data_IF_020542979544
#
_entry.id   IF_020542979544
#
_cell.length_a   1.000
_cell.length_b   1.000
_cell.length_c   1.000
_cell.angle_alpha   90.00
_cell.angle_beta   90.00
_cell.angle_gamma   90.00
#
_symmetry.space_group_name_H-M   'P 1'
#
loop_
_entity.id
_entity.type
_entity.pdbx_description
1 polymer ?
#
# COMPACT_ATOMS: atom_id res chain seq x y z
N UNK A 1 4.33 -3.42 -9.47
CA UNK A 1 4.75 -1.54 -10.56
C UNK A 1 5.84 -1.86 -10.80
N UNK A 2 7.15 -1.02 -10.34
CA UNK A 2 8.15 -0.37 -11.18
C UNK A 2 9.10 -1.55 -11.26
N UNK A 3 9.53 -2.70 -10.08
CA UNK A 3 9.79 -4.14 -10.24
C UNK A 3 9.34 -4.92 -11.66
N UNK A 4 8.17 -4.85 -12.00
CA UNK A 4 6.98 -5.42 -13.04
C UNK A 4 7.93 -4.95 -13.95
N UNK A 5 8.06 -3.37 -14.17
CA UNK A 5 8.62 -2.74 -15.71
C UNK A 5 10.10 -3.14 -15.73
N UNK A 6 10.74 -3.38 -14.05
CA UNK A 6 12.11 -3.48 -14.90
C UNK A 6 12.23 -5.43 -15.56
N UNK A 7 11.09 -6.29 -14.88
CA UNK A 7 10.98 -7.15 -15.57
C UNK A 7 10.73 -7.32 -16.91
N UNK A 8 10.07 -6.52 -17.58
CA UNK A 8 9.12 -6.26 -18.84
C UNK A 8 10.26 -5.88 -19.81
N UNK A 9 10.83 -4.73 -19.29
CA UNK A 9 12.12 -4.00 -20.21
C UNK A 9 12.77 -5.01 -20.67
N UNK A 10 13.10 -4.93 -22.37
CA UNK A 10 13.79 -5.85 -23.17
C UNK A 10 15.33 -5.55 -22.53
N UNK A 11 16.64 -6.77 -22.23
CA UNK A 11 17.67 -6.56 -21.95
C UNK A 11 18.02 -5.59 -23.20
N UNK A 12 19.12 -4.30 -22.38
CA UNK A 12 20.48 -3.20 -23.10
C UNK A 12 21.26 -4.92 -23.49
N UNK A 13 21.89 -4.32 -24.87
CA UNK A 13 22.61 -5.19 -25.33
C UNK A 13 23.86 -5.40 -24.64
N UNK A 14 24.70 -6.06 -23.40
CA UNK A 14 25.36 -5.75 -22.78
C UNK A 14 26.19 -6.71 -22.33
N UNK A 15 27.59 -7.43 -22.72
CA UNK A 15 28.27 -8.56 -22.58
C UNK A 15 27.65 -9.20 -21.27
N UNK A 16 28.01 -10.40 -20.92
CA UNK A 16 27.20 -11.36 -19.66
C UNK A 16 28.64 -11.51 -18.62
N UNK A 17 27.97 -10.16 -17.53
CA UNK A 17 28.43 -10.59 -16.27
C UNK A 17 27.16 -11.03 -15.37
N UNK A 18 27.41 -12.01 -13.77
CA UNK A 18 26.26 -12.97 -13.90
C UNK A 18 25.33 -11.96 -13.27
N UNK A 19 24.71 -11.00 -12.39
CA UNK A 19 23.45 -10.35 -12.60
C UNK A 19 23.16 -8.91 -13.20
N UNK A 20 24.25 -8.18 -13.87
CA UNK A 20 24.20 -6.94 -14.36
C UNK A 20 23.24 -6.78 -15.32
N UNK A 21 22.19 -7.71 -15.84
CA UNK A 21 20.71 -7.88 -16.48
C UNK A 21 19.96 -7.38 -15.40
N UNK A 22 19.74 -7.56 -14.45
CA UNK A 22 18.97 -6.74 -13.70
C UNK A 22 18.92 -5.33 -13.57
N UNK A 23 20.26 -5.00 -12.97
CA UNK A 23 20.96 -3.47 -12.47
C UNK A 23 20.66 -2.36 -13.97
N UNK A 24 20.82 -3.08 -14.75
CA UNK A 24 21.19 -2.67 -16.32
C UNK A 24 19.39 -1.83 -16.46
N UNK A 25 18.45 -3.10 -16.43
CA UNK A 25 16.89 -2.56 -16.53
C UNK A 25 16.91 -1.80 -15.33
N UNK A 26 17.04 -1.77 -14.47
CA UNK A 26 16.61 -1.10 -13.40
C UNK A 26 17.02 0.37 -13.52
N UNK A 27 18.36 0.20 -14.31
CA UNK A 27 19.09 1.72 -14.47
C UNK A 27 18.06 2.64 -15.80
N UNK A 28 18.01 1.34 -16.78
CA UNK A 28 17.12 2.14 -17.80
C UNK A 28 15.79 2.46 -17.76
N UNK A 29 14.89 1.82 -16.71
CA UNK A 29 13.61 2.19 -16.29
C UNK A 29 13.94 3.98 -15.54
N UNK A 30 15.26 3.75 -14.72
CA UNK A 30 15.14 5.09 -13.90
C UNK A 30 15.39 6.18 -14.51
N UNK A 31 16.36 6.05 -16.00
CA UNK A 31 16.29 6.72 -16.33
C UNK A 31 15.53 6.95 -17.86
N UNK A 32 14.53 6.52 -17.70
CA UNK A 32 13.07 6.92 -18.64
C UNK A 32 12.83 8.98 -18.38
N UNK A 33 11.90 9.36 -18.94
CA UNK A 33 12.10 10.42 -19.17
C UNK A 33 10.44 10.28 -18.26
N UNK A 34 10.31 11.36 -17.56
CA UNK A 34 9.15 11.28 -16.72
C UNK A 34 7.95 11.37 -16.79
N UNK A 35 7.76 12.40 -18.14
CA UNK A 35 6.57 12.36 -18.90
C UNK A 35 6.16 11.08 -19.65
N UNK A 36 7.08 10.34 -20.04
CA UNK A 36 7.21 8.73 -20.09
C UNK A 36 6.50 8.05 -19.54
N UNK A 37 6.94 8.08 -18.22
CA UNK A 37 6.34 7.23 -16.97
C UNK A 37 5.14 7.54 -16.50
N UNK A 38 4.42 8.67 -16.12
CA UNK A 38 3.86 9.52 -15.94
C UNK A 38 2.36 9.12 -16.94
N UNK A 39 2.58 8.84 -18.42
CA UNK A 39 1.70 8.35 -19.07
C UNK A 39 1.79 6.99 -19.08
N UNK A 40 2.53 6.11 -18.80
CA UNK A 40 2.88 4.60 -18.32
C UNK A 40 1.81 4.84 -17.31
N UNK A 41 2.11 5.27 -16.16
CA UNK A 41 1.17 4.82 -15.04
C UNK A 41 -0.36 5.12 -15.30
N UNK A 42 -0.83 6.23 -15.97
CA UNK A 42 -2.20 6.16 -16.72
C UNK A 42 -2.52 5.03 -17.57
N UNK A 43 -1.57 4.86 -18.66
CA UNK A 43 -2.20 3.42 -19.39
C UNK A 43 -2.43 2.34 -18.43
N UNK A 44 -1.86 2.27 -17.11
CA UNK A 44 -2.02 1.01 -16.29
C UNK A 44 -3.37 1.45 -15.37
N UNK A 45 -3.70 2.52 -15.07
CA UNK A 45 -4.57 2.78 -14.49
C UNK A 45 -5.74 2.20 -15.04
N UNK A 46 -5.52 2.65 -16.51
CA UNK A 46 -7.14 2.82 -17.47
C UNK A 46 -7.40 1.10 -18.09
N UNK A 47 -6.31 0.58 -17.83
CA UNK A 47 -6.11 -0.91 -17.94
C UNK A 47 -7.18 -1.48 -16.73
N UNK A 48 -7.04 -1.06 -15.17
CA UNK A 48 -8.15 -0.82 -14.43
C UNK A 48 -7.82 -1.97 -13.89
N UNK A 49 -7.13 -3.08 -14.36
CA UNK A 49 -6.93 -4.52 -13.31
C UNK A 49 -5.90 -5.29 -12.54
N UNK A 50 -6.71 -6.10 -11.29
CA UNK A 50 -5.95 -6.92 -10.97
C UNK A 50 -5.55 -7.80 -11.47
N UNK A 51 -4.27 -8.55 -11.91
CA UNK A 51 -4.69 -9.70 -12.07
C UNK A 51 -3.46 -10.56 -11.37
N UNK A 52 -3.95 -11.90 -10.63
CA UNK A 52 -3.17 -12.88 -9.82
C UNK A 52 -2.22 -13.46 -10.55
N UNK A 53 -0.76 -13.35 -10.85
CA UNK A 53 0.25 -14.03 -11.51
C UNK A 53 1.09 -15.09 -9.82
N UNK A 54 1.39 -14.44 -9.40
CA UNK A 54 1.92 -15.00 -7.86
C UNK A 54 1.28 -16.10 -7.01
N UNK A 55 -0.27 -15.76 -7.62
CA UNK A 55 -0.98 -16.61 -6.47
C UNK A 55 -2.24 -17.31 -7.70
N UNK A 56 -1.82 -17.24 -9.19
CA UNK A 56 -2.71 -17.99 -9.71
C UNK A 56 -2.72 -19.60 -9.85
N UNK A 57 -2.18 -20.64 -9.07
CA UNK A 57 -2.38 -21.62 -8.30
C UNK A 57 -3.65 -22.00 -7.50
N UNK A 58 -3.81 -20.59 -7.08
CA UNK A 58 -4.79 -20.01 -5.73
C UNK A 58 -5.93 -19.43 -6.02
N UNK A 59 -6.07 -18.69 -6.65
CA UNK A 59 -6.81 -17.13 -7.03
C UNK A 59 -7.27 -17.91 -8.59
N UNK A 60 -8.45 -18.28 -8.55
CA UNK A 60 -8.92 -19.10 -10.50
C UNK A 60 -8.92 -18.37 -11.02
N UNK A 61 -8.11 -18.41 -11.89
CA UNK A 61 -8.56 -18.14 -13.69
C UNK A 61 -9.44 -17.07 -13.95
N UNK A 62 -9.84 -16.06 -14.01
CA UNK A 62 -11.19 -14.91 -14.42
C UNK A 62 -11.55 -14.32 -12.98
N UNK A 63 -10.78 -14.20 -11.96
CA UNK A 63 -11.39 -13.18 -11.01
C UNK A 63 -10.50 -11.76 -11.40
N UNK A 64 -10.76 -10.87 -12.22
CA UNK A 64 -10.07 -9.61 -12.59
C UNK A 64 -11.13 -9.10 -11.19
N UNK A 65 -10.60 -8.13 -10.69
CA UNK A 65 -10.98 -7.39 -9.58
C UNK A 65 -10.16 -6.20 -9.61
N UNK A 66 -11.56 -4.95 -9.99
CA UNK A 66 -10.96 -3.63 -9.95
C UNK A 66 -11.07 -3.28 -8.58
N UNK A 67 -10.54 -2.26 -7.97
CA UNK A 67 -10.51 -1.32 -7.19
C UNK A 67 -11.84 -0.85 -6.22
N UNK A 68 -12.28 -1.23 -5.59
CA UNK A 68 -13.80 -1.02 -5.10
C UNK A 68 -14.82 -1.14 -6.26
N UNK A 69 -15.17 -0.11 -7.14
CA UNK A 69 -16.12 -0.20 -8.40
C UNK A 69 -15.34 0.60 -9.63
N UNK A 70 -15.88 -0.88 -10.47
CA UNK A 70 -15.13 -0.48 -12.50
C UNK A 70 -15.78 0.84 -12.38
N UNK A 71 -16.76 1.85 -12.39
CA UNK A 71 -17.12 2.81 -12.60
C UNK A 71 -16.30 3.90 -11.87
N UNK A 72 -15.86 4.03 -10.97
CA UNK A 72 -14.65 5.17 -10.46
C UNK A 72 -13.21 4.53 -11.55
N UNK A 73 -12.74 3.60 -11.68
CA UNK A 73 -11.84 3.56 -12.71
C UNK A 73 -11.80 4.45 -13.89
N UNK A 74 -13.35 3.67 -14.72
CA UNK A 74 -13.52 4.29 -15.64
C UNK A 74 -13.80 5.91 -15.97
N UNK A 75 -14.40 6.07 -14.83
CA UNK A 75 -14.55 7.76 -14.78
C UNK A 75 -13.60 8.36 -14.43
N UNK A 76 -12.47 8.01 -13.90
CA UNK A 76 -11.08 8.94 -13.39
C UNK A 76 -10.25 8.76 -14.38
N UNK A 77 -9.80 7.32 -15.03
CA UNK A 77 -9.17 7.54 -16.15
C UNK A 77 -8.96 8.50 -17.28
N UNK A 78 -8.00 8.87 -17.89
CA UNK A 78 -7.45 10.16 -18.83
C UNK A 78 -8.61 9.69 -19.60
N UNK A 79 -9.54 10.83 -20.54
CA UNK A 79 -10.21 10.72 -21.81
C UNK A 79 -9.33 9.87 -22.58
N UNK A 80 -9.91 8.43 -23.22
CA UNK A 80 -9.66 7.39 -23.97
C UNK A 80 -9.21 8.47 -25.73
N UNK A 81 -9.46 9.29 -25.78
CA UNK A 81 -8.70 10.42 -26.70
C UNK A 81 -7.48 10.41 -26.78
N UNK A 82 -6.97 11.22 -25.00
CA UNK A 82 -5.99 11.53 -24.85
C UNK A 82 -4.81 9.71 -24.65
N UNK A 83 -5.63 8.97 -24.09
CA UNK A 83 -4.55 8.04 -24.21
C UNK A 83 -4.38 7.16 -25.06
N UNK A 84 -5.33 7.29 -26.05
CA UNK A 84 -5.08 6.54 -27.70
C UNK A 84 -4.45 7.69 -28.62
N UNK A 85 -3.51 8.67 -27.88
CA UNK A 85 -2.95 9.80 -29.31
C UNK A 85 -1.58 10.30 -28.53
N UNK A 86 -1.52 10.19 -27.25
CA UNK A 86 -0.43 10.47 -26.28
C UNK A 86 0.46 9.23 -25.48
N UNK A 87 0.57 8.40 -26.00
CA UNK A 87 0.92 6.94 -25.70
C UNK A 87 2.35 7.24 -25.19
N UNK A 88 2.24 6.68 -23.99
CA UNK A 88 3.73 6.67 -23.50
C UNK A 88 5.15 6.14 -24.18
N UNK A 89 4.91 5.52 -25.11
CA UNK A 89 6.22 5.29 -25.68
C UNK A 89 6.65 3.76 -24.90
N UNK A 90 6.40 3.72 -24.11
CA UNK A 90 7.10 2.22 -23.57
C UNK A 90 6.14 1.24 -23.71
N UNK A 91 6.80 0.21 -24.27
CA UNK A 91 5.97 -1.39 -25.06
C UNK A 91 6.77 -2.31 -23.91
N UNK A 92 6.23 -2.62 -22.96
CA UNK A 92 6.74 -3.58 -22.14
C UNK A 92 6.48 -5.14 -22.57
N UNK A 93 7.60 -5.86 -23.44
CA UNK A 93 7.89 -6.83 -23.83
C UNK A 93 7.42 -8.17 -22.30
N UNK A 94 6.07 -8.34 -22.78
CA UNK A 94 5.83 -9.60 -21.87
C UNK A 94 6.67 -10.93 -22.58
N UNK A 95 6.96 -11.42 -21.55
CA UNK A 95 8.19 -12.69 -21.37
C UNK A 95 7.38 -13.81 -22.41
N UNK A 96 7.97 -14.45 -23.25
CA UNK A 96 7.17 -15.29 -24.27
C UNK A 96 7.16 -16.47 -23.54
N UNK A 97 7.33 -16.93 -22.75
CA UNK A 97 7.61 -18.23 -21.54
C UNK A 97 6.14 -18.62 -21.44
N UNK A 98 5.23 -17.77 -21.61
CA UNK A 98 3.53 -18.36 -21.63
C UNK A 98 2.86 -18.76 -22.50
N UNK A 99 3.35 -19.25 -23.32
CA UNK A 99 2.62 -20.25 -24.85
C UNK A 99 2.39 -19.84 -26.00
N UNK A 100 3.44 -20.73 -26.42
CA UNK A 100 4.00 -20.12 -28.28
C UNK A 100 4.48 -19.33 -28.40
N UNK A 101 5.24 -19.56 -29.34
CA UNK A 101 6.53 -18.60 -30.19
C UNK A 101 5.90 -17.91 -31.70
N UNK A 102 5.91 -16.72 -31.43
CA UNK A 102 6.54 -16.09 -32.72
C UNK A 102 7.88 -15.37 -32.67
N UNK A 103 8.70 -14.81 -33.45
CA UNK A 103 9.82 -14.22 -33.29
C UNK A 103 9.88 -12.95 -33.88
N UNK A 104 10.67 -11.40 -33.47
CA UNK A 104 11.26 -10.62 -33.96
C UNK A 104 10.18 -9.48 -34.47
N UNK A 105 11.03 -8.04 -34.17
CA UNK A 105 10.98 -6.34 -34.95
C UNK A 105 10.02 -5.39 -34.46
N UNK A 106 10.55 -4.27 -33.74
CA UNK A 106 11.03 -3.00 -34.61
C UNK A 106 10.06 -2.01 -34.57
N UNK A 107 10.52 -0.98 -34.29
CA UNK A 107 9.06 0.01 -34.36
C UNK A 107 8.84 0.23 -36.22
N UNK A 108 7.79 0.73 -36.40
CA UNK A 108 6.51 1.46 -36.83
C UNK A 108 5.53 1.84 -36.94
N UNK A 109 4.87 2.81 -36.74
CA UNK A 109 3.66 3.54 -37.29
C UNK A 109 2.66 2.08 -38.08
N UNK A 110 1.60 1.59 -36.74
CA UNK A 110 -0.29 1.38 -37.21
C UNK A 110 -0.66 2.19 -36.45
N UNK A 111 -2.06 2.30 -37.34
CA UNK A 111 -2.98 3.44 -36.67
C UNK A 111 -3.97 3.20 -35.97
N UNK A 112 -4.94 3.75 -34.79
CA UNK A 112 -5.97 2.54 -34.11
C UNK A 112 -7.05 2.18 -34.38
N UNK A 113 -7.35 1.27 -35.12
CA UNK A 113 -8.44 0.74 -35.73
C UNK A 113 -9.32 0.11 -34.71
N UNK A 114 -10.92 0.42 -34.28
CA UNK A 114 -12.11 0.28 -33.20
C UNK A 114 -11.58 -1.37 -32.39
N UNK A 115 -11.67 -0.91 -31.02
CA UNK A 115 -12.23 -1.93 -30.34
C UNK A 115 -11.83 -3.01 -30.53
N UNK A 116 -10.85 -3.53 -30.35
CA UNK A 116 -10.78 -5.15 -29.82
C UNK A 116 -9.04 -5.62 -29.22
N UNK A 117 -8.99 -5.90 -27.94
CA UNK A 117 -7.88 -6.54 -27.32
C UNK A 117 -6.76 -6.89 -27.97
N UNK A 118 -6.12 -5.89 -27.71
CA UNK A 118 -4.55 -4.96 -28.14
C UNK A 118 -3.29 -5.13 -27.06
N UNK A 119 -3.37 -6.04 -26.49
CA UNK A 119 -1.99 -6.70 -25.83
C UNK A 119 -1.82 -7.67 -26.15
N UNK A 120 -0.23 -8.50 -25.89
CA UNK A 120 -0.18 -9.82 -26.31
C UNK A 120 -0.27 -10.43 -25.16
N UNK A 121 -0.74 -10.53 -24.12
CA UNK A 121 -0.49 -11.41 -22.87
C UNK A 121 -1.96 -11.17 -22.13
N UNK A 122 -3.00 -12.06 -21.33
CA UNK A 122 -3.56 -12.12 -21.21
C UNK A 122 -3.83 -11.91 -19.71
N UNK A 123 -2.92 -10.86 -18.87
CA UNK A 123 -2.89 -10.77 -17.56
C UNK A 123 -2.21 -9.25 -17.40
N UNK A 124 -3.34 -8.19 -16.57
CA UNK A 124 -3.08 -7.10 -16.52
C UNK A 124 -2.20 -7.25 -15.13
N UNK A 125 -1.45 -5.81 -15.21
CA UNK A 125 -0.44 -5.67 -14.44
C UNK A 125 -0.31 -5.66 -12.72
N UNK A 126 0.36 -6.31 -12.02
CA UNK A 126 0.16 -6.11 -10.51
C UNK A 126 0.78 -4.81 -9.71
N UNK A 127 -0.62 -4.56 -9.07
CA UNK A 127 -0.05 -3.40 -8.26
C UNK A 127 0.27 -3.94 -7.18
N UNK A 128 0.73 -3.80 -5.73
CA UNK A 128 1.15 -3.51 -4.74
C UNK A 128 -0.33 -3.34 -3.69
N UNK A 129 -0.35 -3.97 -2.61
CA UNK A 129 -1.30 -3.19 -1.75
C UNK A 129 -0.89 -1.89 -1.13
N UNK A 130 -1.78 -1.64 -0.39
CA UNK A 130 -1.52 0.10 -0.05
C UNK A 130 -0.71 -0.45 1.78
N UNK A 131 -0.75 -1.57 2.11
CA UNK A 131 -0.09 -1.98 3.63
C UNK A 131 1.79 -2.24 2.79
N UNK A 132 1.71 -2.21 1.41
CA UNK A 132 3.09 -2.08 1.02
C UNK A 132 4.07 -0.79 1.28
N UNK A 133 3.15 0.25 0.85
CA UNK A 133 3.59 1.49 0.83
C UNK A 133 3.91 1.66 2.39
N UNK A 134 2.78 1.65 3.44
CA UNK A 134 3.08 1.87 4.31
C UNK A 134 4.37 0.99 4.98
N UNK A 135 4.23 -0.14 4.78
CA UNK A 135 6.19 -0.76 5.41
C UNK A 135 7.21 0.00 5.05
N UNK A 136 7.24 -0.32 3.49
CA UNK A 136 8.11 0.56 2.81
C UNK A 136 8.54 2.13 3.32
N UNK A 137 7.46 3.06 3.53
CA UNK A 137 7.53 4.45 4.25
C UNK A 137 8.05 4.46 5.40
N UNK A 138 8.12 3.49 6.09
CA UNK A 138 8.14 3.32 7.77
C UNK A 138 9.32 3.00 8.01
N UNK A 139 10.43 2.58 6.77
CA UNK A 139 11.82 2.95 7.09
C UNK A 139 12.78 4.32 6.91
N UNK A 140 11.74 5.24 6.58
CA UNK A 140 12.27 6.74 6.35
C UNK A 140 12.59 6.95 4.87
N UNK A 141 12.53 6.17 4.26
CA UNK A 141 13.11 6.29 2.70
C UNK A 141 12.98 7.27 1.83
N UNK A 142 11.47 7.70 1.75
CA UNK A 142 11.21 9.31 1.06
C UNK A 142 11.83 10.14 1.41
N UNK A 143 11.80 10.41 3.35
CA UNK A 143 12.99 11.26 3.55
C UNK A 143 14.66 10.95 3.26
N UNK A 144 15.05 10.16 3.58
CA UNK A 144 16.91 10.01 3.08
C UNK A 144 16.94 10.45 1.48
N UNK A 145 15.88 9.79 0.56
CA UNK A 145 16.14 10.25 -0.89
C UNK A 145 15.70 11.36 -1.51
N UNK A 146 14.60 11.84 -1.05
CA UNK A 146 13.77 13.75 -0.69
C UNK A 146 15.42 14.86 -0.40
N UNK A 147 16.34 14.10 0.68
CA UNK A 147 17.04 14.92 1.06
C UNK A 147 18.61 14.73 -0.20
N UNK A 148 18.57 13.61 -0.55
CA UNK A 148 19.54 13.07 -1.78
C UNK A 148 18.92 13.61 -2.77
N UNK A 149 18.02 13.96 -2.99
CA UNK A 149 17.41 15.23 -4.35
C UNK A 149 17.50 16.56 -4.50
N UNK A 150 17.17 16.86 -2.64
CA UNK A 150 17.27 18.17 -2.37
C UNK A 150 18.96 18.53 -2.54
N UNK A 151 20.13 17.53 -2.18
CA UNK A 151 21.19 18.37 -2.01
C UNK A 151 21.73 18.28 -2.92
N UNK A 152 21.32 16.81 -4.26
CA UNK A 152 22.30 17.27 -5.90
C UNK A 152 21.28 18.46 -6.79
N UNK A 153 20.23 19.12 -6.72
CA UNK A 153 19.64 19.60 -6.93
C UNK A 153 19.98 21.27 -6.76
N UNK A 154 20.71 21.73 -5.47
CA UNK A 154 20.35 23.05 -4.69
C UNK A 154 22.07 23.07 -3.99
N UNK A 155 22.66 21.76 -4.74
CA UNK A 155 24.09 22.39 -4.10
C UNK A 155 25.00 21.18 -4.47
N UNK A 156 26.79 21.10 -4.13
CA UNK A 156 27.85 20.31 -4.26
C UNK A 156 28.21 19.72 -2.97
N UNK A 157 27.03 19.58 -2.52
CA UNK A 157 27.01 18.54 -0.89
C UNK A 157 27.62 17.29 -1.15
N UNK A 158 26.95 16.69 -2.04
CA UNK A 158 27.50 15.12 -2.55
C UNK A 158 28.40 14.71 -4.11
N UNK A 159 29.11 13.52 -3.72
CA UNK A 159 29.97 13.16 -4.81
C UNK A 159 29.25 13.52 -6.48
N UNK A 160 30.27 14.17 -7.05
CA UNK A 160 29.88 14.63 -8.56
C UNK A 160 29.01 13.47 -9.26
N UNK A 161 27.62 13.51 -10.05
CA UNK A 161 26.92 12.67 -10.16
C UNK A 161 27.07 12.34 -11.67
N UNK A 162 26.69 11.12 -12.26
CA UNK A 162 26.94 10.87 -13.70
C UNK A 162 25.74 11.00 -14.25
N UNK A 163 25.56 11.16 -15.55
CA UNK A 163 24.49 11.53 -16.24
C UNK A 163 23.43 11.06 -15.98
N UNK A 164 22.67 9.28 -16.09
CA UNK A 164 22.13 8.67 -15.23
C UNK A 164 21.89 9.06 -13.90
N UNK A 165 22.56 9.71 -13.05
CA UNK A 165 22.09 9.79 -11.54
C UNK A 165 21.63 11.48 -11.62
N UNK A 166 22.00 12.25 -12.51
CA UNK A 166 20.65 13.59 -13.11
C UNK A 166 20.11 13.04 -13.49
N UNK A 167 19.47 12.11 -14.59
CA UNK A 167 18.60 11.53 -15.16
C UNK A 167 17.19 10.97 -13.87
N UNK A 168 17.95 10.37 -13.12
CA UNK A 168 17.19 9.94 -11.79
C UNK A 168 16.51 10.82 -10.89
N UNK A 169 17.29 12.10 -11.00
CA UNK A 169 17.38 12.94 -9.92
C UNK A 169 16.12 13.86 -10.37
N UNK A 170 16.68 14.27 -12.32
CA UNK A 170 15.32 15.19 -12.72
C UNK A 170 13.98 14.58 -12.31
N UNK A 171 14.25 12.93 -12.99
CA UNK A 171 12.57 12.35 -12.95
C UNK A 171 11.98 12.23 -11.49
N UNK A 172 12.46 12.38 -10.12
CA UNK A 172 12.36 12.11 -9.00
C UNK A 172 11.51 13.37 -8.55
N UNK A 173 12.28 14.32 -8.94
CA UNK A 173 12.03 16.21 -8.71
C UNK A 173 10.49 15.75 -9.10
N UNK A 174 10.41 15.81 -10.90
CA UNK A 174 9.41 16.06 -11.37
C UNK A 174 7.97 14.95 -11.36
N UNK A 175 8.28 14.22 -10.92
CA UNK A 175 7.65 12.83 -10.33
C UNK A 175 6.53 13.26 -8.97
N UNK A 176 7.01 13.54 -7.86
CA UNK A 176 7.10 13.66 -6.57
C UNK A 176 7.70 14.50 -5.77
N UNK A 177 8.24 15.57 -5.87
CA UNK A 177 8.65 16.71 -5.09
C UNK A 177 8.38 17.87 -6.00
N UNK A 178 8.30 17.74 -7.20
CA UNK A 178 7.44 19.06 -7.62
C UNK A 178 6.05 19.09 -7.98
N UNK A 179 4.76 19.53 -8.13
CA UNK A 179 3.60 20.60 -8.54
C UNK A 179 3.58 19.19 -9.68
N UNK A 180 2.80 18.10 -9.48
CA UNK A 180 2.40 17.72 -10.83
C UNK A 180 1.92 17.79 -11.88
N UNK A 181 1.50 17.63 -13.45
CA UNK A 181 0.58 18.32 -14.53
C UNK A 181 -0.55 17.46 -14.42
N UNK A 182 -1.04 18.12 -14.45
CA UNK A 182 -3.11 18.02 -14.48
C UNK A 182 -3.17 16.57 -15.40
N UNK A 183 -2.73 16.21 -15.68
CA UNK A 183 -2.64 14.78 -16.40
C UNK A 183 -1.97 13.27 -16.31
N UNK A 184 -1.42 13.35 -14.85
CA UNK A 184 -0.75 12.94 -14.29
C UNK A 184 -1.45 11.80 -13.34
N UNK A 185 -0.79 10.61 -12.52
CA UNK A 185 -1.70 10.18 -11.43
C UNK A 185 -1.26 10.98 -10.30
N UNK A 186 -0.10 11.58 -10.18
CA UNK A 186 0.59 12.59 -9.07
C UNK A 186 -0.31 13.84 -9.20
N UNK A 187 -1.02 14.15 -10.36
CA UNK A 187 -1.69 15.31 -10.31
C UNK A 187 -3.40 15.48 -9.71
N UNK A 188 -3.53 14.15 -9.04
CA UNK A 188 -4.40 13.98 -8.04
C UNK A 188 -4.25 13.87 -6.95
N UNK A 189 -2.60 13.69 -6.27
CA UNK A 189 -2.53 13.75 -4.54
C UNK A 189 -2.29 14.96 -4.31
N UNK A 190 -1.79 16.09 -4.71
CA UNK A 190 -1.91 17.58 -4.23
C UNK A 190 -2.87 18.41 -4.78
N UNK A 191 -3.28 19.29 -4.10
CA UNK A 191 -4.18 20.28 -5.08
C UNK A 191 -4.23 21.30 -3.52
N UNK A 192 -5.05 22.16 -4.26
CA UNK A 192 -6.07 23.58 -2.85
C UNK A 192 -6.68 22.82 -1.56
N UNK A 193 -6.87 22.01 -1.93
CA UNK A 193 -8.04 21.19 -0.96
C UNK A 193 -6.81 19.95 -0.21
N UNK A 194 -5.94 19.89 -0.64
CA UNK A 194 -4.71 18.44 -0.31
C UNK A 194 -3.46 18.63 -0.48
N UNK A 195 -3.00 20.02 -0.07
CA UNK A 195 -1.76 21.18 -0.02
C UNK A 195 -0.48 20.26 0.24
N UNK A 196 -0.72 19.13 1.14
CA UNK A 196 0.41 18.64 1.77
C UNK A 196 0.57 16.70 0.91
N UNK A 197 1.25 16.30 0.56
CA UNK A 197 1.11 14.79 -0.08
C UNK A 197 1.65 13.90 1.35
N UNK A 198 2.36 14.68 2.66
CA UNK A 198 2.84 14.07 3.92
C UNK A 198 1.87 13.36 4.33
N UNK A 199 1.00 14.32 4.51
CA UNK A 199 -0.34 14.31 5.19
C UNK A 199 -0.99 13.35 4.65
N UNK A 200 -1.54 13.89 3.27
CA UNK A 200 -2.33 13.28 2.91
C UNK A 200 -1.90 11.57 2.25
N UNK A 201 -1.02 10.91 2.41
CA UNK A 201 -0.25 9.86 2.65
C UNK A 201 -0.84 9.20 4.25
N UNK A 202 -0.41 9.89 5.34
CA UNK A 202 -0.54 9.39 6.71
C UNK A 202 -2.30 9.31 6.61
N UNK A 203 -3.54 10.63 6.12
CA UNK A 203 -4.36 10.48 6.03
C UNK A 203 -4.85 8.93 5.71
N UNK A 204 -4.18 8.80 4.36
CA UNK A 204 -4.99 7.33 3.95
C UNK A 204 -4.38 6.06 4.72
N UNK A 205 -3.33 5.54 5.37
CA UNK A 205 -2.60 4.96 6.30
C UNK A 205 -3.34 4.63 7.58
N UNK A 206 -3.94 6.31 8.01
CA UNK A 206 -4.73 5.83 8.97
C UNK A 206 -6.17 5.32 9.04
N UNK A 207 -6.76 6.03 7.59
CA UNK A 207 -7.90 5.52 6.94
C UNK A 207 -8.26 4.17 6.76
N UNK A 208 -6.89 3.20 5.76
CA UNK A 208 -7.33 1.94 5.76
C UNK A 208 -6.64 0.91 6.77
N UNK A 209 -5.95 1.50 7.99
CA UNK A 209 -5.20 0.35 8.47
C UNK A 209 -5.67 0.89 10.55
N UNK A 210 -5.73 2.48 10.50
CA UNK A 210 -5.66 3.22 11.77
C UNK A 210 -4.18 3.06 12.04
N UNK A 211 -3.16 3.19 11.73
CA UNK A 211 -1.92 3.27 12.18
C UNK A 211 -1.30 4.48 11.25
N UNK A 212 -0.35 5.23 11.51
CA UNK A 212 0.72 6.29 11.47
C UNK A 212 1.91 5.85 11.68
N UNK A 213 3.06 6.50 10.58
CA UNK A 213 4.16 6.27 10.31
C UNK A 213 5.29 6.50 11.44
N UNK A 214 6.21 5.98 11.88
CA UNK A 214 6.90 5.59 12.85
C UNK A 214 7.90 6.73 13.18
N UNK A 215 8.21 7.75 12.21
CA UNK A 215 9.41 8.76 11.81
C UNK A 215 8.03 9.77 12.31
N UNK A 216 8.75 11.37 12.64
CA UNK A 216 7.72 12.35 12.84
C UNK A 216 7.59 12.75 10.68
N UNK A 217 6.28 13.59 11.17
CA UNK A 217 5.64 13.93 9.80
C UNK A 217 6.46 15.00 8.86
N UNK A 218 7.06 15.79 9.64
CA UNK A 218 8.17 16.58 8.34
C UNK A 218 8.34 18.00 9.52
N UNK A 219 9.05 19.01 9.10
CA UNK A 219 9.05 20.25 9.68
C UNK A 219 7.63 20.92 9.13
N UNK A 220 7.61 21.69 10.02
CA UNK A 220 6.23 22.74 9.93
C UNK A 220 4.65 22.09 10.04
N UNK A 221 4.79 21.15 10.28
CA UNK A 221 3.85 20.15 10.30
C UNK A 221 2.96 20.39 11.55
N UNK A 222 1.81 21.15 11.90
CA UNK A 222 1.64 21.28 13.12
C UNK A 222 0.04 20.19 14.09
N UNK A 223 0.78 19.59 15.25
CA UNK A 223 -0.34 18.60 15.24
C UNK A 223 -0.38 17.65 14.77
N UNK A 224 -1.72 16.89 14.27
CA UNK A 224 -2.28 15.79 13.63
C UNK A 224 -2.95 16.07 12.51
N UNK A 225 -3.03 17.00 11.48
CA UNK A 225 -3.77 17.33 10.55
C UNK A 225 -4.12 16.28 9.90
N UNK A 226 -3.67 14.92 9.42
CA UNK A 226 -4.05 13.70 8.80
C UNK A 226 -5.21 13.02 9.46
N UNK A 227 -5.74 13.22 10.74
CA UNK A 227 -6.74 12.69 11.47
C UNK A 227 -8.28 13.63 11.47
N UNK A 228 -8.23 14.61 10.54
CA UNK A 228 -9.38 15.55 10.88
C UNK A 228 -10.52 14.73 9.81
N UNK A 229 -9.80 14.57 8.68
CA UNK A 229 -10.89 14.48 7.48
C UNK A 229 -10.77 12.59 7.31
N UNK A 230 -11.31 11.72 8.47
CA UNK A 230 -11.09 10.18 8.56
C UNK A 230 -12.57 9.44 8.40
N UNK A 231 -13.71 10.04 8.77
CA UNK A 231 -15.04 9.29 8.71
C UNK A 231 -15.30 9.34 9.74
N UNK A 232 -16.45 8.69 10.06
CA UNK A 232 -17.16 8.30 11.58
C UNK A 232 -16.37 7.27 12.09
N UNK A 233 -15.79 6.49 11.93
CA UNK A 233 -14.36 5.85 12.26
C UNK A 233 -13.23 5.64 11.67
N UNK A 234 -12.26 5.25 11.54
CA UNK A 234 -11.22 4.84 11.23
C UNK A 234 -11.32 2.98 11.45
N UNK A 235 -10.00 2.57 10.90
CA UNK A 235 -9.75 1.10 10.95
C UNK A 235 -8.62 0.79 12.18
N UNK A 236 -8.97 1.44 13.03
CA UNK A 236 -7.86 1.30 14.47
C UNK A 236 -8.32 -0.50 15.04
N UNK A 237 -9.12 -1.03 14.44
CA UNK A 237 -8.88 -2.59 15.18
C UNK A 237 -8.38 -3.66 13.90
N UNK A 238 -7.56 -2.94 12.77
CA UNK A 238 -7.21 -3.83 12.32
C UNK A 238 -5.96 -4.56 12.71
N UNK A 239 -4.92 -3.98 13.34
CA UNK A 239 -3.38 -4.18 14.18
C UNK A 239 -3.94 -5.21 15.03
N UNK A 240 -5.20 -5.29 15.52
CA UNK A 240 -5.77 -5.87 16.66
C UNK A 240 -5.80 -7.62 16.06
N UNK A 241 -7.23 -7.41 14.70
CA UNK A 241 -7.48 -8.85 14.30
C UNK A 241 -6.10 -9.30 13.87
N UNK A 242 -5.13 -8.69 12.85
CA UNK A 242 -4.11 -8.83 12.62
C UNK A 242 -3.17 -9.58 13.22
N UNK A 243 -2.61 -8.68 14.77
CA UNK A 243 -1.92 -9.71 15.27
C UNK A 243 -2.62 -11.20 16.32
N UNK A 244 -3.67 -10.97 16.04
CA UNK A 244 -4.91 -12.17 16.54
C UNK A 244 -4.83 -13.58 15.42
N UNK A 245 -5.36 -13.04 14.00
CA UNK A 245 -4.72 -13.74 12.50
C UNK A 245 -3.13 -14.48 13.19
N UNK A 246 -2.44 -13.66 12.75
CA UNK A 246 -0.96 -14.31 13.01
C UNK A 246 -0.79 -15.02 13.76
N UNK A 247 -1.24 -15.04 15.05
CA UNK A 247 -0.90 -15.71 16.48
C UNK A 247 -1.88 -17.16 16.24
N UNK A 248 -2.95 -17.18 15.55
CA UNK A 248 -3.91 -18.19 15.40
C UNK A 248 -3.52 -19.45 14.00
N UNK A 249 -2.45 -18.32 13.51
CA UNK A 249 -2.06 -19.18 12.15
C UNK A 249 -0.63 -19.97 12.52
N UNK A 250 0.00 -19.17 13.43
CA UNK A 250 1.29 -19.90 13.99
C UNK A 250 0.44 -21.20 15.11
N UNK A 251 -0.04 -20.86 15.85
CA UNK A 251 -1.09 -22.11 16.58
C UNK A 251 -1.33 -23.30 15.80
N UNK A 252 -1.44 -23.00 14.43
CA UNK A 252 -1.76 -23.73 13.27
C UNK A 252 -0.79 -24.48 13.04
N UNK A 253 0.55 -23.97 12.16
CA UNK A 253 2.03 -24.41 12.22
C UNK A 253 2.51 -25.05 12.99
N UNK A 254 2.09 -24.82 14.68
CA UNK A 254 3.24 -25.70 15.43
C UNK A 254 2.45 -26.89 15.53
N UNK A 255 0.89 -27.22 15.31
CA UNK A 255 -0.06 -28.25 15.40
C UNK A 255 -0.33 -28.93 14.49
N UNK A 256 0.28 -28.72 13.37
CA UNK A 256 0.30 -28.99 11.89
C UNK A 256 0.60 -30.35 11.85
N UNK A 257 2.00 -30.90 12.76
CA UNK A 257 2.28 -32.70 12.63
C UNK A 257 1.19 -33.11 13.86
N UNK A 258 0.64 -32.29 14.65
CA UNK A 258 -0.05 -32.91 15.47
C UNK A 258 -1.13 -34.14 15.25
N UNK A 259 -0.71 -35.44 15.78
CA UNK A 259 -1.47 -36.56 15.02
C UNK A 259 -2.05 -37.28 16.79
N UNK A 260 -1.50 -36.55 17.46
CA UNK A 260 -2.01 -37.21 18.86
C UNK A 260 -2.29 -36.17 20.10
N UNK A 261 -3.02 -35.79 20.57
CA UNK A 261 -3.42 -35.21 21.32
C UNK A 261 -4.61 -34.11 21.21
N UNK A 262 -4.79 -33.19 22.27
CA UNK A 262 -6.02 -31.67 21.76
C UNK A 262 -5.22 -31.04 21.22
N UNK A 263 -5.89 -30.57 19.39
CA UNK A 263 -5.39 -29.66 18.56
C UNK A 263 -6.20 -28.75 18.79
N UNK A 264 -5.54 -27.47 18.98
CA UNK A 264 -6.20 -26.67 19.44
C UNK A 264 -6.59 -25.12 18.51
N UNK A 265 -6.03 -25.41 17.24
CA UNK A 265 -6.37 -24.89 15.76
C UNK A 265 -8.20 -25.18 15.17
N UNK A 266 -8.11 -23.85 15.13
CA UNK A 266 -9.82 -24.02 14.33
C UNK A 266 -9.54 -23.03 13.35
N UNK A 267 -9.62 -23.84 12.37
CA UNK A 267 -9.77 -23.00 10.80
C UNK A 267 -11.06 -22.64 10.34
N UNK A 268 -12.07 -22.43 10.93
CA UNK A 268 -13.37 -21.83 11.03
C UNK A 268 -13.20 -20.08 11.52
N UNK A 269 -12.22 -20.30 13.01
CA UNK A 269 -12.02 -18.78 13.14
C UNK A 269 -10.63 -18.17 12.74
N UNK A 270 -9.96 -18.97 12.02
CA UNK A 270 -9.28 -18.19 11.11
C UNK A 270 -9.72 -18.06 10.00
N UNK A 271 -10.55 -18.13 9.54
CA UNK A 271 -11.52 -17.76 8.45
C UNK A 271 -12.58 -17.20 8.61
N UNK A 272 -12.82 -16.89 9.67
CA UNK A 272 -13.51 -15.56 10.29
C UNK A 272 -12.70 -13.98 10.55
N UNK A 273 -11.70 -14.43 10.90
CA UNK A 273 -10.73 -13.29 11.25
C UNK A 273 -10.13 -12.76 9.74
N UNK A 274 -10.19 -13.85 8.41
CA UNK A 274 -9.54 -13.10 7.56
C UNK A 274 -11.00 -12.38 6.46
N UNK A 275 -12.70 -13.01 7.25
CA UNK A 275 -13.29 -12.01 6.60
C UNK A 275 -13.49 -10.91 7.28
N UNK A 276 -13.40 -10.80 8.68
CA UNK A 276 -13.06 -9.90 9.43
C UNK A 276 -12.26 -8.77 8.93
N UNK A 277 -11.46 -9.04 8.55
CA UNK A 277 -10.23 -7.93 7.96
C UNK A 277 -10.31 -7.69 6.62
N UNK A 278 -11.15 -8.42 5.48
CA UNK A 278 -11.61 -8.38 4.60
C UNK A 278 -12.87 -7.48 4.35
N UNK A 279 -13.71 -7.63 5.09
CA UNK A 279 -14.72 -6.42 5.20
C UNK A 279 -14.42 -4.96 5.97
N UNK A 280 -13.66 -4.96 6.67
CA UNK A 280 -13.10 -3.73 7.13
C UNK A 280 -12.04 -2.73 5.77
N UNK A 281 -11.11 -3.75 5.21
CA UNK A 281 -10.62 -3.60 4.04
C UNK A 281 -11.79 -2.73 2.66
N UNK A 282 -12.45 -3.57 2.65
CA UNK A 282 -13.45 -3.59 1.22
C UNK A 282 -14.34 -2.19 1.62
N UNK A 283 -15.01 -2.20 2.90
CA UNK A 283 -15.31 -0.81 3.40
C UNK A 283 -15.06 0.64 3.04
N UNK A 284 -13.33 0.48 2.78
CA UNK A 284 -12.96 1.74 2.83
C UNK A 284 -12.85 2.00 1.30
N UNK A 285 -12.75 1.02 0.41
CA UNK A 285 -12.83 0.92 -0.47
C UNK A 285 -14.27 1.36 -2.18
N UNK A 286 -15.56 0.99 -1.25
CA UNK A 286 -16.74 1.33 -1.71
C UNK A 286 -16.65 2.05 -2.23
N UNK A 287 -17.42 2.22 -3.39
CA UNK A 287 -17.40 3.50 -4.52
C UNK A 287 -16.07 3.94 -5.56
N UNK A 288 -14.80 2.90 -5.03
CA UNK A 288 -14.04 3.43 -5.69
C UNK A 288 -12.89 4.50 -4.65
N UNK A 289 -13.64 4.86 -3.58
CA UNK A 289 -13.09 5.70 -2.47
C UNK A 289 -11.20 5.00 -2.31
N UNK A 290 -10.26 5.70 -2.11
CA UNK A 290 -8.73 5.31 -1.63
C UNK A 290 -8.03 4.57 -3.02
N UNK A 291 -8.65 4.34 -4.07
CA UNK A 291 -7.90 3.57 -5.18
C UNK A 291 -6.88 4.30 -5.99
N UNK A 292 -7.16 5.51 -6.31
CA UNK A 292 -6.53 6.27 -7.23
C UNK A 292 -5.36 6.92 -6.42
N UNK A 293 -5.17 6.91 -4.71
CA UNK A 293 -4.50 7.47 -4.03
C UNK A 293 -3.72 5.96 -3.77
N UNK A 294 -3.83 5.21 -3.43
CA UNK A 294 -3.01 3.89 -3.28
C UNK A 294 -2.41 3.42 -4.36
N UNK A 295 -2.97 3.44 -5.71
CA UNK A 295 -2.05 3.16 -6.66
C UNK A 295 -0.95 4.43 -6.71
N UNK A 296 -1.16 5.56 -6.62
CA UNK A 296 -0.37 6.42 -6.91
C UNK A 296 0.68 6.51 -5.33
N UNK A 297 0.76 5.93 -4.44
CA UNK A 297 1.74 5.97 -2.70
C UNK A 297 2.30 4.32 -3.50
N UNK A 298 1.39 3.31 -3.81
CA UNK A 298 2.01 2.19 -4.03
C UNK A 298 3.00 2.25 -5.52
N UNK A 299 2.79 2.85 -6.58
CA UNK A 299 3.83 3.09 -7.47
C UNK A 299 5.03 4.14 -6.88
N UNK A 300 5.04 5.29 -6.15
CA UNK A 300 5.40 6.16 -5.52
C UNK A 300 6.52 5.45 -4.72
N UNK A 301 5.98 4.23 -3.72
CA UNK A 301 7.40 3.72 -2.95
C UNK A 301 7.80 2.78 -3.71
N UNK A 302 7.33 2.33 -4.42
CA UNK A 302 7.85 1.12 -6.10
C UNK A 302 9.05 1.81 -6.62
N UNK A 303 8.85 3.00 -7.13
CA UNK A 303 9.73 4.20 -7.62
C UNK A 303 10.90 3.97 -6.40
N UNK A 304 11.00 4.37 -4.88
CA UNK A 304 11.98 4.54 -4.17
C UNK A 304 12.63 3.43 -3.54
N UNK A 305 11.80 2.07 -3.80
CA UNK A 305 12.30 0.58 -3.44
C UNK A 305 13.08 0.22 -4.35
N UNK A 306 12.65 0.43 -5.60
CA UNK A 306 13.55 0.03 -7.09
C UNK A 306 15.31 0.68 -6.46
N UNK A 307 15.07 2.02 -6.14
CA UNK A 307 16.25 2.57 -6.41
C UNK A 307 17.39 1.92 -5.41
N UNK A 308 16.85 1.38 -4.19
CA UNK A 308 17.97 0.55 -3.51
C UNK A 308 17.96 -0.56 -3.64
N UNK A 309 16.89 -1.52 -4.07
CA UNK A 309 16.92 -3.08 -4.52
C UNK A 309 17.99 -3.46 -4.68
N UNK A 310 18.42 -2.77 -5.86
CA UNK A 310 19.88 -2.98 -6.63
C UNK A 310 21.00 -1.70 -6.71
N UNK A 311 22.34 -2.08 -7.25
CA UNK A 311 23.25 -1.08 -6.94
C UNK A 311 23.22 -0.30 -8.35
N UNK A 312 22.15 0.90 -8.20
CA UNK A 312 21.75 1.78 -9.01
C UNK A 312 22.54 2.69 -9.60
N UNK A 313 22.62 3.78 -10.36
CA UNK A 313 23.94 4.76 -10.91
C UNK A 313 23.84 5.51 -9.35
N UNK A 314 22.70 5.73 -8.74
CA UNK A 314 22.54 7.09 -7.92
C UNK A 314 23.33 6.32 -6.28
N UNK A 315 23.21 4.80 -5.87
CA UNK A 315 23.88 3.63 -5.39
C UNK A 315 25.14 3.66 -5.36
N UNK A 316 25.80 3.59 -6.76
CA UNK A 316 27.26 3.39 -6.97
C UNK A 316 27.58 4.84 -7.15
N UNK A 317 27.03 5.98 -7.27
CA UNK A 317 28.05 7.58 -7.22
C UNK A 317 27.67 7.88 -5.66
N UNK A 318 26.93 7.44 -4.88
CA UNK A 318 27.03 7.68 -3.33
C UNK A 318 28.07 6.95 -2.52
N UNK A 319 28.86 6.09 -3.54
CA UNK A 319 29.93 5.03 -3.05
C UNK A 319 28.54 4.51 -1.86
N UNK A 320 27.48 3.77 -1.97
CA UNK A 320 26.55 3.28 -1.36
C UNK A 320 26.12 1.75 -1.04
N UNK A 321 27.20 0.93 -2.16
CA UNK A 321 27.10 -0.15 -2.54
C UNK A 321 27.03 -1.08 -0.99
N UNK A 322 26.46 -1.89 -1.64
CA UNK A 322 25.92 -3.22 -0.25
C UNK A 322 26.59 -4.92 -0.98
N UNK A 323 27.16 -4.88 -2.08
CA UNK A 323 27.86 -5.79 -2.58
C UNK A 323 26.60 -7.00 -3.20
N UNK A 324 27.50 -8.08 -3.58
CA UNK A 324 25.99 -9.17 -4.69
C UNK A 324 25.08 -9.47 -3.55
N UNK A 325 25.27 -9.63 -2.44
CA UNK A 325 24.01 -10.32 -1.70
C UNK A 325 23.55 -9.11 -0.65
N UNK A 326 24.16 -7.86 -0.53
CA UNK A 326 23.64 -7.04 -0.30
C UNK A 326 22.04 -6.48 -0.08
N UNK A 327 21.52 -5.91 1.26
CA UNK A 327 19.78 -5.74 1.12
C UNK A 327 19.41 -4.37 1.09
N UNK A 328 18.54 -4.02 0.58
CA UNK A 328 17.97 -2.92 0.25
C UNK A 328 17.57 -1.86 1.77
N UNK A 329 17.99 -2.27 2.80
CA UNK A 329 18.07 -1.48 4.15
C UNK A 329 19.43 -1.02 4.14
N UNK A 330 20.45 -2.15 3.81
CA UNK A 330 22.23 -1.67 4.19
C UNK A 330 22.58 -0.42 3.08
N UNK A 331 22.02 -0.86 1.74
CA UNK A 331 22.22 0.43 1.34
C UNK A 331 21.60 1.65 1.13
N UNK A 332 20.36 1.94 1.62
CA UNK A 332 19.24 2.64 2.52
C UNK A 332 20.59 3.60 3.92
N UNK A 333 20.89 2.60 4.64
CA UNK A 333 21.93 2.85 5.85
C UNK A 333 22.59 3.79 5.15
N UNK A 334 23.84 3.32 4.09
CA UNK A 334 24.84 3.83 3.65
C UNK A 334 24.50 5.00 2.84
N UNK A 335 23.44 4.91 2.21
CA UNK A 335 23.06 6.38 1.57
C UNK A 335 22.11 7.35 2.71
N UNK A 336 21.94 7.18 3.60
CA UNK A 336 21.76 7.71 4.62
C UNK A 336 22.78 8.09 5.92
N UNK A 337 23.73 7.91 5.80
CA UNK A 337 24.59 8.02 6.22
C UNK A 337 25.91 9.19 5.63
N UNK A 338 25.31 9.21 3.82
CA UNK A 338 25.59 10.40 3.25
C UNK A 338 25.10 12.08 3.67
N UNK A 339 23.76 11.31 3.74
CA UNK A 339 22.71 12.59 3.73
C UNK A 339 22.95 12.84 5.58
N UNK A 340 23.49 12.17 6.16
CA UNK A 340 23.21 12.09 7.61
C UNK A 340 22.22 12.21 8.31
N UNK A 341 21.36 11.25 7.94
CA UNK A 341 19.93 10.89 8.19
C UNK A 341 19.94 8.90 8.69
N UNK A 342 19.25 9.04 9.58
CA UNK A 342 19.56 7.19 9.92
C UNK A 342 18.25 6.40 9.66
N UNK A 343 17.80 5.27 8.80
CA UNK A 343 16.83 5.03 8.67
C UNK A 343 16.32 3.88 9.89
N UNK A 344 14.91 3.86 9.31
CA UNK A 344 14.55 2.82 10.93
C UNK A 344 15.63 1.36 11.33
N UNK A 345 15.72 1.18 12.50
CA UNK A 345 16.63 0.36 12.69
C UNK A 345 15.97 -1.17 12.18
N UNK A 346 14.82 -1.12 12.18
CA UNK A 346 13.82 -2.36 11.14
C UNK A 346 13.89 -2.22 9.89
N UNK A 347 14.38 -1.61 9.29
CA UNK A 347 14.11 -1.18 7.97
C UNK A 347 14.50 -2.81 6.86
N UNK A 348 15.32 -4.07 7.65
CA UNK A 348 15.71 -4.72 7.00
C UNK A 348 14.42 -5.65 6.85
N UNK A 349 13.74 -5.66 7.86
CA UNK A 349 12.62 -6.76 7.91
C UNK A 349 11.58 -6.16 7.43
N UNK A 350 11.09 -4.56 7.38
CA UNK A 350 9.79 -3.65 6.80
C UNK A 350 10.36 -3.92 5.37
N UNK A 351 11.45 -4.20 4.81
CA UNK A 351 11.56 -4.05 3.00
C UNK A 351 11.17 -6.20 2.97
N UNK A 352 11.22 -6.89 3.31
CA UNK A 352 11.55 -8.22 3.23
C UNK A 352 9.78 -8.23 3.58
N UNK A 353 9.74 -7.86 4.93
CA UNK A 353 7.85 -7.88 4.92
C UNK A 353 6.79 -7.54 4.28
N UNK A 354 7.17 -5.95 3.51
CA UNK A 354 6.33 -5.63 2.59
C UNK A 354 5.74 -6.70 1.02
N UNK A 355 6.93 -7.30 0.96
CA UNK A 355 6.89 -7.91 -0.50
C UNK A 355 6.29 -8.97 -0.44
N UNK A 356 6.02 -9.52 0.92
CA UNK A 356 5.13 -10.84 1.34
C UNK A 356 3.87 -10.40 1.93
N UNK A 357 3.77 -9.41 2.52
CA UNK A 357 2.69 -8.92 3.15
C UNK A 357 1.59 -8.33 1.85
N UNK A 358 2.25 -7.71 1.29
CA UNK A 358 1.51 -7.16 -0.73
C UNK A 358 0.30 -7.62 -1.08
N UNK A 359 1.07 -9.26 -1.35
CA UNK A 359 -0.03 -10.32 -2.13
C UNK A 359 -1.31 -11.13 -1.33
N UNK A 360 -0.67 -11.06 0.22
CA UNK A 360 -1.08 -11.34 1.30
C UNK A 360 -2.57 -10.95 1.71
N UNK A 361 -2.37 -9.51 1.51
CA UNK A 361 -3.40 -8.55 1.90
C UNK A 361 -4.21 -8.63 0.73
N UNK A 362 -4.17 -8.63 -0.75
CA UNK A 362 -4.58 -8.99 -1.66
C UNK A 362 -5.69 -10.33 -1.54
N UNK A 363 -5.11 -11.16 -1.15
CA UNK A 363 -5.88 -12.57 -0.98
C UNK A 363 -6.77 -12.92 0.31
N UNK A 364 -6.57 -12.11 1.31
CA UNK A 364 -7.46 -12.05 2.43
C UNK A 364 -8.58 -10.89 1.49
N UNK A 365 -8.13 -9.44 1.45
CA UNK A 365 -9.64 -8.93 0.44
C UNK A 365 -10.12 -9.27 -0.50
N UNK A 366 -9.77 -10.49 -1.13
CA UNK A 366 -10.33 -10.91 -2.22
C UNK A 366 -11.15 -12.13 -1.75
N UNK A 367 -11.39 -12.57 -0.29
CA UNK A 367 -11.94 -13.63 0.16
C UNK A 367 -11.98 -14.53 0.19
N UNK A 368 -10.33 -15.04 -0.25
CA UNK A 368 -9.73 -16.59 -0.47
C UNK A 368 -10.00 -17.34 0.83
N UNK A 369 -9.84 -16.40 1.97
CA UNK A 369 -9.36 -17.78 3.24
C UNK A 369 -10.40 -17.68 3.65
N UNK A 370 -11.85 -16.81 3.10
CA UNK A 370 -13.03 -16.64 4.34
C UNK A 370 -13.84 -18.38 4.70
N UNK A 371 -13.68 -19.39 3.73
CA UNK A 371 -13.50 -20.68 3.82
C UNK A 371 -13.02 -21.57 4.79
N UNK A 372 -13.02 -21.91 5.93
CA UNK A 372 -12.13 -22.90 6.51
C UNK A 372 -11.07 -23.86 5.54
N UNK A 373 -11.82 -24.49 4.54
CA UNK A 373 -10.75 -25.21 3.82
C UNK A 373 -9.94 -24.65 3.29
N UNK A 374 -9.88 -23.19 2.43
CA UNK A 374 -8.85 -22.36 1.53
C UNK A 374 -7.92 -21.81 3.36
N UNK A 375 -8.63 -21.55 4.19
CA UNK A 375 -7.84 -20.95 5.73
C UNK A 375 -7.21 -21.96 6.22
N UNK A 376 -7.04 -23.10 6.03
CA UNK A 376 -6.00 -24.25 6.31
C UNK A 376 -4.87 -24.24 5.58
N UNK A 377 -4.89 -23.78 4.26
CA UNK A 377 -3.21 -23.46 3.16
C UNK A 377 -2.52 -22.21 4.15
N UNK A 378 -3.11 -21.60 5.03
CA UNK A 378 -2.32 -20.73 5.84
C UNK A 378 -1.13 -21.54 6.99
N UNK A 379 -1.47 -22.66 7.49
CA UNK A 379 -1.00 -22.81 8.51
C UNK A 379 -0.55 -24.18 8.09
N UNK A 380 -1.10 -25.14 7.40
CA UNK A 380 -1.39 -26.73 6.99
C UNK A 380 0.53 -26.70 5.97
N UNK A 381 1.00 -27.18 6.23
CA UNK A 381 2.83 -27.43 5.64
C UNK A 381 2.80 -28.89 5.58
N UNK A 382 2.06 -30.23 5.83
CA UNK A 382 2.08 -31.25 5.83
C UNK A 382 0.97 -32.28 5.16
N UNK A 383 0.75 -33.26 4.88
CA UNK A 383 -0.54 -34.05 4.47
C UNK A 383 -1.21 -33.30 3.51
N UNK A 384 -0.83 -31.61 2.65
CA UNK A 384 -1.82 -31.22 1.88
C UNK A 384 -1.37 -32.82 0.62
N UNK A 385 -2.64 -32.00 -0.52
CA UNK A 385 -2.43 -33.14 -1.87
C UNK A 385 -0.69 -32.54 -2.69
N UNK A 386 -0.80 -33.67 -3.42
CA UNK A 386 0.76 -33.20 -4.24
C UNK A 386 0.26 -32.29 -4.90
N UNK A 387 -0.79 -31.93 -5.52
CA UNK A 387 -1.04 -30.29 -6.46
C UNK A 387 -0.68 -28.77 -5.61
N UNK A 388 -0.77 -29.11 -4.49
CA UNK A 388 -1.11 -27.57 -3.81
C UNK A 388 0.30 -27.70 -3.29
N UNK A 389 1.09 -26.34 -3.39
CA UNK A 389 2.38 -26.26 -2.77
C UNK A 389 2.26 -25.90 -1.58
N UNK A 390 3.16 -25.67 -0.75
CA UNK A 390 3.23 -25.42 0.52
C UNK A 390 3.69 -24.13 0.73
N UNK A 391 3.75 -23.38 -0.40
CA UNK A 391 4.53 -21.97 -0.13
C UNK A 391 3.79 -21.05 0.70
N UNK A 392 2.70 -21.27 0.91
CA UNK A 392 1.31 -20.42 1.30
C UNK A 392 1.58 -20.15 3.24
N UNK A 393 1.93 -21.31 3.42
CA UNK A 393 2.00 -21.70 4.71
C UNK A 393 3.62 -21.32 5.54
N UNK A 394 4.69 -21.21 4.25
CA UNK A 394 5.68 -21.25 4.60
C UNK A 394 6.19 -19.64 4.54
N UNK A 395 5.39 -18.86 3.27
CA UNK A 395 5.25 -17.26 3.79
C UNK A 395 4.82 -16.82 4.62
N UNK A 396 3.58 -17.60 5.01
CA UNK A 396 2.86 -17.18 6.18
C UNK A 396 3.79 -17.18 7.96
N UNK A 397 4.49 -18.53 7.93
CA UNK A 397 5.33 -18.46 9.09
C UNK A 397 6.88 -17.46 8.95
N UNK A 398 7.08 -16.76 7.59
CA UNK A 398 8.08 -15.90 7.33
C UNK A 398 7.56 -14.74 7.79
N UNK A 399 6.18 -14.05 6.97
CA UNK A 399 5.69 -12.82 7.66
C UNK A 399 5.59 -13.13 9.06
N UNK A 400 5.57 -13.79 9.91
CA UNK A 400 5.05 -14.23 11.32
C UNK A 400 6.52 -13.80 11.85
N UNK A 401 7.24 -14.12 11.34
CA UNK A 401 8.82 -14.04 11.78
C UNK A 401 9.96 -12.35 12.28
N UNK A 402 8.96 -12.22 10.51
CA UNK A 402 9.49 -10.55 10.65
C UNK A 402 8.60 -9.83 10.70
N UNK A 403 6.99 -9.90 10.80
CA UNK A 403 6.33 -9.27 11.70
C UNK A 403 6.76 -9.26 13.74
N UNK A 404 7.11 -10.31 13.85
CA UNK A 404 7.47 -10.03 15.32
C UNK A 404 8.92 -9.29 15.62
N UNK A 405 9.40 -9.42 14.36
CA UNK A 405 11.22 -8.71 14.73
C UNK A 405 10.96 -6.57 14.12
N UNK A 406 9.86 -6.98 13.34
CA UNK A 406 9.76 -5.49 13.02
C UNK A 406 9.10 -4.66 13.83
N UNK A 407 8.17 -5.57 14.33
CA UNK A 407 7.11 -4.16 15.73
C UNK A 407 7.37 -4.99 17.23
N UNK A 408 8.24 -5.73 17.40
CA UNK A 408 8.40 -6.59 19.00
C UNK A 408 7.42 -7.08 19.58
N UNK A 409 6.23 -7.26 18.51
CA UNK A 409 4.84 -7.64 19.38
C UNK A 409 5.06 -9.43 19.71
N UNK A 410 4.68 -10.18 20.13
CA UNK A 410 5.12 -11.23 20.90
C UNK A 410 4.61 -12.23 19.78
N UNK A 411 4.27 -12.39 19.10
CA UNK A 411 2.94 -13.37 18.32
C UNK A 411 3.29 -14.50 18.36
N UNK A 412 4.48 -14.79 18.60
CA UNK A 412 4.89 -16.96 18.30
C UNK A 412 5.21 -17.27 20.06
N UNK A 413 4.78 -16.47 21.38
CA UNK A 413 4.69 -16.47 22.84
C UNK A 413 3.33 -16.62 22.84
N UNK A 414 2.93 -17.89 22.83
CA UNK A 414 1.43 -18.28 23.12
C UNK A 414 1.50 -17.63 24.40
N UNK A 415 0.69 -17.52 24.98
CA UNK A 415 0.08 -16.60 26.17
C UNK A 415 0.10 -17.89 27.38
N UNK A 416 1.35 -18.30 27.90
CA UNK A 416 1.49 -18.21 29.37
C UNK A 416 1.79 -16.93 29.77
N UNK A 417 0.77 -16.41 30.31
CA UNK A 417 0.57 -15.37 31.03
C UNK A 417 0.90 -16.02 32.65
N UNK A 418 2.17 -16.26 32.91
CA UNK A 418 2.71 -16.54 34.31
C UNK A 418 2.05 -15.04 34.90
N UNK A 419 1.01 -15.60 36.31
CA UNK A 419 0.38 -14.50 36.81
C UNK A 419 1.09 -14.16 37.68
N UNK A 420 2.19 -12.83 37.30
CA UNK A 420 3.46 -12.47 37.58
C UNK A 420 2.95 -11.29 38.40
N UNK A 421 2.39 -11.39 39.93
CA UNK A 421 2.11 -10.88 40.96
C UNK A 421 0.82 -9.77 40.32
N UNK A 422 -0.47 -9.37 41.46
CA UNK A 422 -1.12 -8.70 41.46
C UNK A 422 -0.74 -7.10 41.16
N UNK A 423 -0.61 -6.34 40.20
CA UNK A 423 -1.28 -4.96 40.08
C UNK A 423 -1.71 -4.54 41.24
N UNK A 424 -1.05 -3.34 42.08
CA UNK A 424 -1.67 -2.92 43.25
C UNK A 424 -3.12 -2.28 42.86
N UNK A 425 -4.02 -2.36 43.24
CA UNK A 425 -5.41 -1.57 42.34
C UNK A 425 -5.20 -0.51 42.39
N UNK A 426 -5.50 -0.16 41.11
CA UNK A 426 -6.04 1.40 40.83
C UNK A 426 -7.06 1.70 42.06
N UNK A 427 -7.20 2.68 42.39
CA UNK A 427 -8.72 3.19 43.37
C UNK A 427 -9.73 2.84 41.97
N UNK A 428 -10.92 2.35 42.39
CA UNK A 428 -11.90 2.30 41.48
C UNK A 428 -12.52 3.71 41.53
N UNK A 429 -12.90 3.93 39.76
CA UNK A 429 -13.47 4.97 39.46
C UNK A 429 -14.85 5.04 40.04
N UNK A 430 -15.61 5.78 40.48
CA UNK A 430 -16.50 5.68 41.44
C UNK A 430 -17.62 5.34 40.60
N UNK A 431 -18.45 4.81 40.53
CA UNK A 431 -19.59 4.14 39.25
C UNK A 431 -20.64 4.33 40.81
N UNK A 432 -21.04 5.98 40.81
CA UNK A 432 -22.21 6.24 41.59
C UNK A 432 -22.82 7.17 40.97
N UNK A 433 -23.58 7.60 40.02
CA UNK A 433 -24.22 8.31 39.52
C UNK A 433 -24.87 9.66 40.79
N UNK A 434 -24.68 11.09 40.10
CA UNK A 434 -25.39 11.90 41.88
C UNK A 434 -26.71 11.75 42.48
N UNK A 435 -26.74 11.19 43.18
CA UNK A 435 -28.13 11.23 43.90
C UNK A 435 -28.01 12.43 44.84
N UNK A 436 -29.28 13.51 44.04
CA UNK A 436 -29.61 13.89 45.21
C UNK A 436 -28.80 15.13 45.28
N UNK A 437 -29.05 16.73 44.50
CA UNK A 437 -29.67 17.64 45.25
C UNK A 437 -31.00 18.38 44.24
N UNK A 438 -32.40 18.06 44.96
CA UNK A 438 -33.57 18.77 44.33
C UNK A 438 -33.50 19.97 44.47
N UNK A 439 -33.46 20.81 43.63
CA UNK A 439 -34.01 22.26 43.44
C UNK A 439 -35.07 22.00 42.89
N UNK A 440 -36.24 22.90 43.98
CA UNK A 440 -37.31 22.98 44.07
C UNK A 440 -38.30 23.45 42.47
N UNK A 441 -38.84 22.96 41.85
CA UNK A 441 -39.38 23.63 40.89
C UNK A 441 -40.58 24.85 40.92
N UNK A 442 -40.44 25.99 40.11
CA UNK A 442 -41.26 26.93 40.64
C UNK A 442 -42.96 26.36 40.74
N UNK A 443 -43.69 26.52 41.72
CA UNK A 443 -45.36 26.26 41.09
C UNK A 443 -45.99 26.71 39.87
N UNK A 444 -46.94 26.44 39.07
CA UNK A 444 -47.73 26.68 38.42
C UNK A 444 -49.07 27.92 39.07
N UNK A 445 -49.20 28.79 38.45
CA UNK A 445 -50.19 29.42 39.15
C UNK A 445 -51.50 28.96 37.77
N UNK A 446 -53.13 28.87 39.10
CA UNK A 446 -54.17 27.97 38.35
C UNK A 446 -54.92 28.76 37.02
N UNK A 447 -55.52 27.79 36.64
CA UNK A 447 -55.94 28.31 35.47
C UNK A 447 -57.51 29.75 35.53
N UNK A 448 -57.83 30.24 34.75
CA UNK A 448 -58.89 30.69 34.36
C UNK A 448 -59.24 30.59 32.66
N UNK A 449 -60.40 31.13 32.74
CA UNK A 449 -61.29 30.23 31.33
C UNK A 449 -61.14 31.19 29.80
N UNK A 450 -61.01 30.98 28.51
CA UNK A 450 -60.81 31.56 27.77
C UNK A 450 -61.57 32.62 26.83
N UNK A 451 -61.56 33.67 25.94
CA UNK A 451 -62.07 34.30 25.60
C UNK A 451 -61.56 34.83 24.23
N UNK A 452 -62.93 34.92 23.13
CA UNK A 452 -63.04 35.43 21.94
C UNK A 452 -61.91 35.48 20.90
N UNK A 453 -62.12 35.46 19.53
CA UNK A 453 -61.44 35.59 18.29
C UNK A 453 -61.59 37.13 17.99
N UNK A 454 -60.77 37.94 16.99
CA UNK A 454 -60.69 38.16 15.71
C UNK A 454 -59.74 38.60 15.01
N UNK A 455 -60.28 38.35 13.75
CA UNK A 455 -59.33 38.24 12.75
C UNK A 455 -58.33 39.61 12.41
N UNK A 456 -57.29 39.10 10.72
CA UNK A 456 -56.87 39.78 10.16
C UNK A 456 -54.99 39.05 10.26
N UNK A 457 -55.14 38.76 8.59
CA UNK A 457 -54.63 39.31 7.53
C UNK A 457 -53.86 40.86 7.39
N UNK A 458 -52.57 40.94 7.04
CA UNK A 458 -52.34 40.38 5.55
C UNK A 458 -50.73 40.16 4.56
N UNK A 459 -50.77 39.36 4.10
CA UNK A 459 -49.37 39.91 3.03
C UNK A 459 -50.30 40.98 1.95
N UNK A 460 -48.56 41.25 1.75
CA UNK A 460 -48.20 41.14 0.30
C UNK A 460 -46.40 41.44 -0.08
N UNK A 461 -45.76 40.84 -0.84
CA UNK A 461 -45.15 40.74 -1.41
C UNK A 461 -45.01 40.21 -3.05
N UNK A 462 -44.23 40.66 -4.07
CA UNK A 462 -43.17 42.25 -4.30
C UNK A 462 -43.66 43.34 -4.95
N UNK A 463 -43.43 43.86 -6.01
CA UNK A 463 -42.30 44.39 -6.62
C UNK A 463 -42.04 45.28 -7.15
N UNK A 464 -40.71 45.87 -7.63
CA UNK A 464 -39.86 46.12 -8.70
C UNK A 464 -37.95 45.33 -8.81
#
# INVERSE_FOLDING_TARGET
MFRTLVELTPPVAIPPAKDPLKQDKANAVLAVHPLQISRWLEEVWAEGGFSSFLWAPILSPGKTVLLGDPDAVSRTQLPRNLLNTLLSGLRPTLPATLGGATPIQDFVKAPPQAIGIGLGATQPLMWEHLLYAYLVESTGIIDILGEVVRRYVIGETLPTPRVTTLGWVRSTEELYFRDNPLFSVGGLLTSQLRPDARVNRRNVYWRMFGLDLPHPPGAGIDGQPWKRDIGTTPNTRFLELWSELLRQVWLGIENDRNSSGTNPTDSSYIGYLCQSLSEMLQLRRRGGMLAREEFAYTTMLSWFHLTVEYDTSVVTDLGAEAGTDGNPADRLAAIGARVGMAPSRQARELFELADLVSPLMWAIELGLFNDPGPAEMLFKIHNLPSTTPPTVAQTMNRIIDLWQSATGDRVKDLAVTTRRQPVPARPAQPTKLPSGQLVSAPSKPVSAAPGASTNGSRRPVPQL
#
